data_IF_376401697575
#
_entry.id   IF_376401697575
#
_cell.length_a   1.000
_cell.length_b   1.000
_cell.length_c   1.000
_cell.angle_alpha   90.00
_cell.angle_beta   90.00
_cell.angle_gamma   90.00
#
_symmetry.space_group_name_H-M   'P 1'
#
loop_
_entity.id
_entity.type
_entity.pdbx_description
1 polymer ?
#
# COMPACT_ATOMS: atom_id res chain seq x y z
N UNK A 1 9.64 11.37 19.32
CA UNK A 1 8.54 11.05 19.09
C UNK A 1 7.73 10.74 20.36
N UNK A 2 6.24 10.55 20.81
CA UNK A 2 6.07 10.04 21.69
C UNK A 2 5.87 8.46 21.57
N UNK A 3 6.67 7.76 22.24
CA UNK A 3 6.56 6.20 21.79
C UNK A 3 4.86 5.65 22.02
N UNK A 4 4.93 4.77 21.55
CA UNK A 4 3.73 3.98 21.85
C UNK A 4 4.10 3.22 23.08
N UNK A 5 2.30 2.60 24.17
CA UNK A 5 2.10 2.53 25.29
C UNK A 5 2.61 0.87 25.49
N UNK A 6 3.31 0.42 26.81
CA UNK A 6 3.08 -0.89 27.24
C UNK A 6 1.53 -1.02 27.78
N UNK A 7 0.69 -2.03 27.24
CA UNK A 7 -0.61 -2.56 28.04
C UNK A 7 -0.27 -3.73 29.18
N UNK A 8 -0.55 -3.91 29.67
CA UNK A 8 -0.30 -4.75 31.00
C UNK A 8 -1.60 -4.82 31.75
N UNK A 9 -1.26 -6.31 32.43
CA UNK A 9 -2.48 -7.03 32.99
C UNK A 9 -2.12 -6.28 34.57
N UNK A 10 -3.72 -6.11 35.38
CA UNK A 10 -3.42 -5.75 36.86
C UNK A 10 -2.31 -6.01 37.39
N UNK A 11 -2.14 -7.66 37.64
CA UNK A 11 -1.17 -8.28 38.05
C UNK A 11 0.46 -8.30 37.91
N UNK A 12 0.15 -7.50 37.31
CA UNK A 12 2.26 -7.25 36.53
C UNK A 12 2.69 -5.92 36.74
N UNK A 13 1.76 -4.73 37.05
CA UNK A 13 2.11 -3.94 37.04
C UNK A 13 2.97 -3.03 37.88
N UNK A 14 3.31 -3.82 38.84
CA UNK A 14 4.26 -3.83 39.71
C UNK A 14 5.64 -3.70 38.67
N UNK A 15 6.02 -4.59 38.15
CA UNK A 15 7.54 -4.89 37.30
C UNK A 15 7.27 -3.12 36.37
N UNK A 16 6.44 -2.49 36.09
CA UNK A 16 6.25 -1.20 34.85
C UNK A 16 6.63 0.47 35.48
N UNK A 17 6.72 0.02 36.98
CA UNK A 17 6.07 1.52 37.87
C UNK A 17 7.64 3.03 37.18
N UNK A 18 8.18 1.71 36.96
CA UNK A 18 9.79 2.35 36.66
C UNK A 18 9.92 2.65 35.09
N UNK A 19 8.81 2.33 34.49
CA UNK A 19 9.30 2.40 32.85
C UNK A 19 8.91 3.54 32.30
N UNK A 20 10.26 4.35 31.69
CA UNK A 20 10.05 5.74 31.07
C UNK A 20 9.01 5.60 29.72
N UNK A 21 8.45 4.59 29.56
CA UNK A 21 7.28 4.77 28.57
C UNK A 21 6.13 4.59 29.63
N UNK A 22 5.24 5.67 28.40
CA UNK A 22 3.58 5.50 29.64
C UNK A 22 2.94 3.92 29.13
N UNK A 23 2.09 3.47 30.33
CA UNK A 23 1.45 2.39 30.72
C UNK A 23 0.53 2.75 30.62
N UNK A 24 -0.38 1.76 30.21
CA UNK A 24 -1.94 1.60 30.42
C UNK A 24 -2.64 -0.26 30.66
N UNK A 25 -3.74 0.07 31.59
CA UNK A 25 -3.92 -1.09 31.57
C UNK A 25 -4.53 -2.13 30.44
N UNK A 26 -4.66 -3.30 30.55
CA UNK A 26 -4.69 -4.19 29.22
C UNK A 26 -6.52 -4.10 28.86
N UNK A 27 -7.24 -3.82 29.78
CA UNK A 27 -8.69 -3.49 29.96
C UNK A 27 -9.24 -1.84 29.15
N UNK A 28 -8.32 -0.83 29.28
CA UNK A 28 -8.24 0.56 29.21
C UNK A 28 -8.00 0.73 27.54
N UNK A 29 -7.42 -0.13 26.83
CA UNK A 29 -6.87 0.17 25.61
C UNK A 29 -7.76 -0.92 24.44
N UNK A 30 -7.73 -0.26 23.44
CA UNK A 30 -7.64 -0.66 21.55
C UNK A 30 -6.99 -1.26 21.06
N UNK A 31 -5.46 -0.71 21.55
CA UNK A 31 -4.86 -1.43 21.27
C UNK A 31 -3.75 -0.53 19.90
N UNK A 32 -4.60 0.48 19.58
CA UNK A 32 -3.76 1.46 18.47
C UNK A 32 -2.87 1.91 18.88
N UNK A 33 -2.60 2.44 20.62
CA UNK A 33 -1.19 3.18 20.46
C UNK A 33 -0.70 2.44 21.63
N UNK A 34 -0.79 1.20 21.37
CA UNK A 34 0.21 0.18 21.89
C UNK A 34 1.32 -0.47 21.63
N UNK A 35 2.55 -0.79 22.10
CA UNK A 35 3.74 -1.25 21.27
C UNK A 35 4.01 -2.56 22.01
N UNK A 36 3.66 -3.11 23.20
CA UNK A 36 3.45 -4.14 23.72
C UNK A 36 2.57 -4.56 24.99
N UNK A 37 1.93 -5.78 24.74
CA UNK A 37 1.14 -6.08 25.82
C UNK A 37 1.59 -7.29 26.82
N UNK A 38 1.47 -6.69 28.27
CA UNK A 38 2.47 -7.56 28.80
C UNK A 38 1.15 -8.12 29.83
N UNK A 39 1.19 -9.40 29.87
CA UNK A 39 0.01 -10.56 30.48
C UNK A 39 0.36 -11.27 31.73
N UNK A 40 -0.15 -11.81 32.58
CA UNK A 40 -0.45 -12.23 33.44
C UNK A 40 -1.19 -13.55 32.94
N UNK A 41 -0.83 -14.86 33.70
CA UNK A 41 -1.82 -16.05 33.38
C UNK A 41 -3.18 -15.85 33.98
N UNK A 42 -3.35 -14.97 34.23
CA UNK A 42 -5.06 -14.68 34.92
C UNK A 42 -5.81 -14.08 33.22
N UNK A 43 -5.09 -13.53 32.27
CA UNK A 43 -5.37 -12.81 31.36
C UNK A 43 -5.55 -13.24 30.31
N UNK A 44 -5.22 -14.35 30.09
CA UNK A 44 -5.23 -14.97 28.36
C UNK A 44 -6.13 -14.69 27.26
N UNK A 45 -7.48 -14.67 27.74
CA UNK A 45 -8.45 -13.70 27.04
C UNK A 45 -8.19 -12.56 26.35
N UNK A 46 -6.98 -11.80 26.80
CA UNK A 46 -6.62 -10.44 26.00
C UNK A 46 -5.51 -11.18 24.90
N UNK A 47 -5.22 -12.57 24.57
CA UNK A 47 -4.37 -12.90 23.87
C UNK A 47 -5.01 -12.98 22.18
N UNK A 48 -5.98 -13.92 22.72
CA UNK A 48 -7.32 -13.67 21.32
C UNK A 48 -7.42 -12.40 21.08
N UNK A 49 -7.60 -11.50 22.14
CA UNK A 49 -8.28 -10.22 21.64
C UNK A 49 -7.50 -9.50 20.95
N UNK A 50 -6.03 -9.30 21.43
CA UNK A 50 -5.00 -8.64 20.62
C UNK A 50 -4.86 -9.45 19.21
N UNK A 51 -4.91 -11.09 19.36
CA UNK A 51 -4.31 -11.08 18.02
C UNK A 51 -5.80 -10.73 16.37
N UNK A 52 -6.57 -10.84 17.60
CA UNK A 52 -7.98 -10.64 16.53
C UNK A 52 -7.72 -9.21 15.93
N UNK A 53 -7.16 -8.22 16.90
CA UNK A 53 -6.69 -6.61 15.79
C UNK A 53 -6.56 -6.41 14.88
N UNK A 54 -5.53 -7.66 14.82
CA UNK A 54 -4.59 -7.92 13.86
C UNK A 54 -3.18 -7.09 13.46
N UNK A 55 -2.92 -6.13 14.59
CA UNK A 55 -2.27 -5.07 14.66
C UNK A 55 -1.00 -5.65 14.75
N UNK A 56 -0.47 -7.11 15.51
CA UNK A 56 0.51 -7.72 15.39
C UNK A 56 1.37 -6.97 16.62
N UNK A 57 0.54 -6.56 17.30
CA UNK A 57 1.45 -6.18 18.87
C UNK A 57 1.66 -7.36 19.74
N UNK A 58 3.19 -7.29 20.04
CA UNK A 58 3.72 -8.58 21.03
C UNK A 58 3.40 -8.63 22.09
N UNK A 59 3.18 -10.00 22.34
CA UNK A 59 2.87 -10.29 23.45
C UNK A 59 3.92 -10.60 24.59
N UNK A 60 3.94 -10.64 25.72
CA UNK A 60 4.89 -10.87 26.55
C UNK A 60 4.09 -11.47 27.69
N UNK A 61 4.13 -12.65 28.47
CA UNK A 61 3.33 -13.50 29.40
C UNK A 61 4.44 -13.55 30.36
N UNK A 62 3.74 -13.18 31.28
CA UNK A 62 4.30 -13.33 32.78
C UNK A 62 3.40 -14.71 33.81
N UNK A 63 4.39 -15.55 34.12
CA UNK A 63 3.91 -16.65 34.25
C UNK A 63 4.41 -17.22 35.69
N UNK A 64 3.43 -17.82 36.39
CA UNK A 64 3.95 -18.46 38.14
C UNK A 64 5.11 -19.72 37.37
N UNK A 65 5.99 -19.82 38.48
CA UNK A 65 7.11 -21.10 38.63
C UNK A 65 6.52 -22.23 38.16
N UNK A 66 7.25 -23.11 37.11
CA UNK A 66 6.79 -24.40 36.86
C UNK A 66 5.51 -24.92 35.97
N UNK A 67 4.62 -23.39 35.59
CA UNK A 67 3.59 -23.11 34.99
C UNK A 67 3.74 -23.53 33.15
N UNK A 68 3.18 -23.95 32.51
CA UNK A 68 3.26 -23.75 31.14
C UNK A 68 2.75 -23.12 30.20
N UNK A 69 2.21 -22.39 29.06
CA UNK A 69 1.82 -21.65 28.48
C UNK A 69 0.77 -22.78 27.82
N UNK A 70 -0.47 -22.52 27.85
CA UNK A 70 -1.29 -23.62 27.05
C UNK A 70 -1.46 -23.56 25.31
N UNK A 71 -0.63 -24.77 24.68
CA UNK A 71 -0.01 -24.91 23.57
C UNK A 71 -1.13 -23.91 22.06
N UNK A 72 -2.20 -23.43 22.72
CA UNK A 72 -2.74 -22.99 21.28
C UNK A 72 -2.56 -21.58 21.79
N UNK A 73 -1.89 -20.81 22.64
CA UNK A 73 -1.15 -19.89 22.25
C UNK A 73 0.14 -19.31 22.03
N UNK A 74 0.65 -20.67 21.80
CA UNK A 74 1.92 -20.89 21.21
C UNK A 74 2.73 -19.65 20.15
N UNK A 75 2.15 -19.71 19.13
CA UNK A 75 2.40 -19.26 18.12
C UNK A 75 1.85 -17.64 18.12
N UNK A 76 1.02 -17.37 19.29
CA UNK A 76 0.79 -15.66 20.02
C UNK A 76 1.27 -15.21 20.75
N UNK A 77 2.19 -15.90 21.14
CA UNK A 77 2.92 -15.15 21.97
C UNK A 77 4.01 -14.98 22.05
N UNK A 78 5.30 -14.08 22.32
CA UNK A 78 5.92 -13.55 21.45
C UNK A 78 7.18 -14.01 22.89
N UNK A 79 7.13 -14.16 24.02
CA UNK A 79 7.65 -13.87 25.05
C UNK A 79 6.84 -14.65 26.04
N UNK A 80 7.74 -15.10 27.14
CA UNK A 80 7.55 -16.02 28.13
C UNK A 80 8.76 -16.20 29.03
N UNK A 81 7.76 -15.20 30.57
CA UNK A 81 9.09 -15.18 31.96
C UNK A 81 8.61 -15.86 32.74
N UNK A 82 9.46 -16.33 33.84
CA UNK A 82 8.68 -17.38 35.06
C UNK A 82 9.25 -16.29 35.99
N UNK A 83 8.26 -16.34 36.82
CA UNK A 83 8.19 -15.18 38.00
C UNK A 83 9.51 -15.11 38.79
N UNK A 84 9.84 -16.53 38.97
CA UNK A 84 11.17 -16.72 39.42
C UNK A 84 12.52 -15.96 38.80
N UNK A 85 12.38 -15.58 37.74
CA UNK A 85 13.27 -15.59 36.82
C UNK A 85 13.54 -13.74 36.54
N UNK A 86 12.00 -13.40 36.99
CA UNK A 86 11.90 -11.81 36.82
C UNK A 86 12.27 -10.98 37.92
N UNK A 87 12.59 -9.48 37.63
CA UNK A 87 12.49 -8.26 38.78
C UNK A 87 12.55 -7.23 37.26
N UNK A 88 12.09 -6.16 38.19
CA UNK A 88 11.89 -4.96 37.53
C UNK A 88 12.52 -4.71 35.93
N UNK A 89 13.84 -5.02 36.70
CA UNK A 89 14.57 -4.44 35.30
C UNK A 89 14.48 -5.24 34.04
N UNK A 90 14.72 -6.20 34.39
CA UNK A 90 14.16 -7.37 33.37
C UNK A 90 13.22 -7.45 32.67
N UNK A 91 12.09 -7.50 33.31
CA UNK A 91 10.76 -7.13 32.75
C UNK A 91 11.19 -5.91 32.13
N UNK A 92 11.69 -4.66 32.58
CA UNK A 92 11.41 -3.73 31.45
C UNK A 92 12.10 -3.66 30.06
N UNK A 93 13.60 -4.17 30.99
CA UNK A 93 14.22 -4.25 29.19
C UNK A 93 13.87 -5.15 28.50
N UNK A 94 12.89 -6.35 28.67
CA UNK A 94 12.60 -6.88 27.51
C UNK A 94 10.95 -6.61 27.08
N UNK A 95 10.28 -5.79 27.62
CA UNK A 95 9.19 -4.95 27.02
C UNK A 95 9.69 -3.82 26.41
N UNK A 96 10.84 -3.08 26.86
CA UNK A 96 11.23 -1.87 25.34
C UNK A 96 11.98 -2.67 24.70
N UNK A 97 12.95 -3.82 24.56
CA UNK A 97 12.71 -4.55 23.24
C UNK A 97 11.88 -5.06 22.58
N UNK A 98 11.11 -5.45 22.52
CA UNK A 98 9.79 -6.06 22.18
C UNK A 98 8.77 -4.89 21.04
N UNK A 99 8.86 -3.56 22.45
CA UNK A 99 8.26 -2.47 21.89
C UNK A 99 8.67 -1.77 20.77
N UNK A 100 10.40 -1.72 20.88
CA UNK A 100 11.15 -1.37 20.13
C UNK A 100 11.45 -2.01 18.69
N UNK A 101 11.16 -2.81 18.70
CA UNK A 101 11.83 -3.68 17.58
C UNK A 101 9.93 -3.88 16.70
N UNK A 102 8.83 -3.55 17.35
CA UNK A 102 7.64 -3.66 16.79
C UNK A 102 7.89 -2.23 16.15
N UNK A 103 7.58 -0.92 16.99
CA UNK A 103 8.28 0.72 16.32
C UNK A 103 8.36 0.70 14.96
N UNK A 104 9.77 -0.19 15.15
CA UNK A 104 10.66 0.00 13.93
C UNK A 104 10.17 -0.61 12.93
N UNK A 105 9.17 -2.30 12.97
CA UNK A 105 8.35 -2.57 11.78
C UNK A 105 6.75 -2.34 11.68
N UNK A 106 6.31 -1.41 12.68
CA UNK A 106 4.90 -1.10 12.26
C UNK A 106 4.94 0.12 11.02
N UNK A 107 5.70 1.30 11.12
CA UNK A 107 6.17 1.83 10.34
C UNK A 107 6.59 1.54 8.31
N UNK A 108 5.80 1.92 7.14
CA UNK A 108 6.76 1.26 6.10
C UNK A 108 8.54 1.92 6.26
N UNK A 109 9.10 1.94 5.09
CA UNK A 109 10.37 1.97 5.52
C UNK A 109 11.06 3.34 5.29
N UNK A 110 10.36 4.02 3.93
CA UNK A 110 10.94 5.69 3.80
C UNK A 110 10.09 6.11 5.10
N UNK A 111 8.48 6.14 5.47
CA UNK A 111 8.11 6.95 6.53
C UNK A 111 8.98 6.29 7.88
N UNK A 112 9.38 5.77 8.38
CA UNK A 112 10.37 5.17 9.74
C UNK A 112 11.32 6.08 9.50
N UNK A 113 12.01 5.88 8.51
CA UNK A 113 13.70 6.80 7.61
C UNK A 113 13.26 8.23 8.45
N UNK A 114 12.38 8.77 7.67
CA UNK A 114 12.15 10.22 7.73
C UNK A 114 11.47 10.78 8.86
N UNK A 115 10.95 9.60 10.00
CA UNK A 115 10.65 10.22 11.43
C UNK A 115 11.91 10.17 12.28
N UNK A 116 12.62 9.33 11.45
CA UNK A 116 14.14 9.16 12.30
C UNK A 116 15.14 10.11 11.95
N UNK A 117 15.21 10.90 10.60
CA UNK A 117 15.41 12.04 9.69
C UNK A 117 15.21 12.87 10.81
N UNK A 118 13.90 13.41 10.86
CA UNK A 118 13.19 14.88 11.30
C UNK A 118 13.60 14.11 13.03
N UNK A 119 13.88 13.40 14.02
CA UNK A 119 13.87 13.30 15.23
C UNK A 119 15.59 13.99 15.41
N UNK A 120 16.65 13.62 14.81
CA UNK A 120 18.34 14.06 14.48
C UNK A 120 18.46 15.38 14.62
N UNK A 121 17.20 16.21 14.76
CA UNK A 121 17.04 17.48 14.44
C UNK A 121 18.66 18.09 13.39
N UNK A 122 18.48 17.58 12.41
CA UNK A 122 19.37 18.10 11.24
C UNK A 122 19.14 19.45 11.19
N UNK A 123 20.27 19.92 10.29
CA UNK A 123 20.25 21.73 10.33
C UNK A 123 20.57 21.72 8.89
N UNK A 124 19.19 21.85 7.78
CA UNK A 124 19.14 21.87 6.08
C UNK A 124 19.75 23.23 6.18
N UNK A 125 20.86 23.16 4.99
CA UNK A 125 21.46 23.94 4.30
C UNK A 125 21.06 23.73 3.03
N UNK A 126 20.27 23.51 2.27
CA UNK A 126 19.74 22.99 0.89
C UNK A 126 18.83 23.51 0.72
N UNK A 127 17.97 22.67 -0.54
CA UNK A 127 16.28 23.11 -1.13
C UNK A 127 15.43 22.10 0.10
N UNK A 128 14.62 22.46 0.49
CA UNK A 128 13.74 23.81 0.10
C UNK A 128 14.47 24.90 1.51
N UNK A 129 14.85 25.83 0.90
CA UNK A 129 15.07 27.36 1.66
C UNK A 129 14.42 28.16 2.80
N UNK A 130 13.36 27.05 2.93
CA UNK A 130 12.52 27.72 4.29
C UNK A 130 13.16 27.24 5.90
N UNK A 131 14.32 26.51 5.54
CA UNK A 131 14.95 25.43 6.43
C UNK A 131 14.34 25.22 8.02
N UNK A 132 13.59 23.99 7.95
CA UNK A 132 12.71 23.64 8.63
C UNK A 132 11.46 24.36 9.33
N UNK A 133 11.21 24.93 8.69
CA UNK A 133 10.01 26.79 8.95
C UNK A 133 10.42 27.27 9.73
N UNK A 134 11.90 28.02 9.51
CA UNK A 134 12.35 28.93 10.28
C UNK A 134 12.03 30.16 9.96
N UNK A 135 12.42 30.25 8.09
CA UNK A 135 11.85 31.10 7.58
C UNK A 135 10.36 31.85 7.80
N UNK A 136 9.26 30.98 8.24
CA UNK A 136 8.58 31.06 7.91
C UNK A 136 8.35 32.14 9.43
N UNK A 137 8.75 31.62 10.69
CA UNK A 137 8.81 32.43 11.74
C UNK A 137 9.03 33.88 12.26
N UNK A 138 9.76 34.60 10.87
CA UNK A 138 9.62 35.54 10.73
C UNK A 138 9.19 36.95 10.26
N UNK A 139 7.31 36.61 9.78
CA UNK A 139 6.32 37.40 9.51
C UNK A 139 5.44 36.77 10.69
N UNK A 140 4.20 37.41 11.10
CA UNK A 140 3.49 37.09 11.46
C UNK A 140 2.91 35.89 10.83
N UNK A 141 1.81 36.19 9.01
CA UNK A 141 1.59 35.49 8.34
C UNK A 141 1.90 34.15 8.24
N UNK A 142 3.35 33.73 8.48
CA UNK A 142 4.18 32.60 8.42
C UNK A 142 4.04 32.18 9.50
N UNK A 143 4.06 32.99 10.25
CA UNK A 143 3.99 32.40 11.86
C UNK A 143 2.66 31.49 12.11
N UNK A 144 1.39 32.02 11.60
CA UNK A 144 0.30 30.91 11.87
C UNK A 144 0.16 30.04 10.64
N UNK A 145 0.75 30.00 9.84
CA UNK A 145 1.47 28.34 8.63
C UNK A 145 1.71 27.92 9.15
N UNK A 146 2.49 28.13 10.19
CA UNK A 146 3.85 27.11 11.13
C UNK A 146 3.21 26.69 12.23
N UNK A 147 2.18 27.61 13.07
CA UNK A 147 1.61 26.97 14.14
C UNK A 147 0.49 26.42 13.84
N UNK A 148 -0.17 26.41 12.16
CA UNK A 148 -1.31 25.83 12.19
C UNK A 148 -0.75 24.15 11.71
N UNK A 149 0.38 23.94 10.65
CA UNK A 149 0.36 22.97 10.31
C UNK A 149 1.56 21.66 11.25
N UNK A 150 1.97 22.81 12.64
CA UNK A 150 3.53 22.27 13.38
C UNK A 150 4.82 22.01 12.62
N UNK A 151 5.85 21.45 13.03
CA UNK A 151 6.85 21.92 12.84
C UNK A 151 7.61 20.26 11.92
N UNK A 152 7.05 19.48 12.68
CA UNK A 152 7.27 17.96 11.47
C UNK A 152 6.72 18.18 9.86
N UNK A 153 5.69 19.42 9.65
CA UNK A 153 5.45 18.95 8.39
C UNK A 153 6.61 19.58 7.18
N UNK A 154 7.30 20.86 8.05
CA UNK A 154 8.36 21.58 7.68
C UNK A 154 9.47 21.27 7.48
N UNK A 155 9.96 20.16 8.88
CA UNK A 155 10.76 19.07 8.62
C UNK A 155 11.01 18.32 7.90
N UNK A 156 9.73 17.85 7.81
CA UNK A 156 9.65 16.44 6.05
C UNK A 156 9.70 16.85 5.23
N UNK A 157 9.49 18.35 4.32
CA UNK A 157 9.62 18.48 3.51
C UNK A 157 10.97 19.18 3.00
N UNK A 158 11.68 17.76 2.69
CA UNK A 158 13.21 17.78 1.92
C UNK A 158 13.99 18.08 0.53
N UNK A 159 15.09 17.90 0.59
CA UNK A 159 15.75 17.39 -0.79
C UNK A 159 15.28 15.99 -1.07
N UNK A 160 14.82 16.00 -2.04
CA UNK A 160 14.63 14.86 -3.02
C UNK A 160 15.83 13.36 -3.27
N UNK A 161 17.33 14.35 -3.12
CA UNK A 161 18.10 13.64 -3.11
C UNK A 161 19.32 13.24 -1.85
N UNK A 162 18.37 13.66 -0.99
CA UNK A 162 19.03 13.78 0.56
C UNK A 162 19.67 12.11 0.28
N UNK A 163 21.38 11.96 0.76
CA UNK A 163 21.80 10.71 0.90
C UNK A 163 20.98 9.35 1.95
N UNK A 164 20.22 9.97 3.17
CA UNK A 164 19.64 9.99 4.09
C UNK A 164 19.05 8.77 3.64
N UNK A 165 17.70 9.31 3.29
CA UNK A 165 16.89 8.88 2.77
C UNK A 165 16.77 8.17 1.01
N UNK A 166 18.17 8.24 0.38
CA UNK A 166 18.31 7.84 -0.67
C UNK A 166 17.35 8.45 -1.79
N UNK A 167 17.81 8.47 -2.85
CA UNK A 167 16.64 8.93 -3.87
C UNK A 167 16.14 8.30 -4.63
N UNK A 168 14.54 8.67 -5.49
CA UNK A 168 13.41 7.91 -5.50
C UNK A 168 13.66 7.61 -7.22
N UNK A 169 14.74 9.10 -7.85
CA UNK A 169 14.30 9.01 -9.35
C UNK A 169 15.51 7.68 -9.90
N UNK A 170 16.63 7.14 -8.96
CA UNK A 170 17.58 6.31 -9.27
C UNK A 170 17.35 4.99 -8.34
N UNK A 171 15.93 5.17 -7.62
CA UNK A 171 15.49 4.09 -6.62
C UNK A 171 16.79 3.11 -5.64
N UNK A 172 16.81 4.42 -5.01
CA UNK A 172 18.24 3.75 -3.92
C UNK A 172 17.73 4.30 -2.70
N UNK A 173 18.70 3.47 -1.72
CA UNK A 173 18.29 3.21 0.11
C UNK A 173 16.58 3.32 -0.18
N UNK A 174 15.88 3.98 1.36
CA UNK A 174 14.68 3.60 2.30
C UNK A 174 13.53 4.10 1.02
N UNK A 175 13.90 4.56 -0.12
CA UNK A 175 13.05 4.62 -1.23
C UNK A 175 12.44 3.42 -2.27
N UNK A 176 13.70 2.67 -2.85
CA UNK A 176 13.89 1.58 -2.83
C UNK A 176 12.91 0.55 -1.61
N UNK A 177 13.37 0.48 -0.87
CA UNK A 177 12.96 -0.78 0.30
C UNK A 177 11.43 -0.47 0.68
N UNK A 178 10.52 0.85 0.28
CA UNK A 178 9.41 1.08 0.62
C UNK A 178 8.63 0.47 -0.43
N UNK A 179 9.78 0.72 -1.79
CA UNK A 179 8.93 -0.32 -3.20
C UNK A 179 9.13 -1.00 -2.73
N UNK A 180 9.80 -1.65 -2.57
CA UNK A 180 9.53 -3.54 -2.42
C UNK A 180 9.19 -4.14 -1.27
N UNK A 181 9.00 -3.80 -0.12
CA UNK A 181 7.78 -3.48 0.82
C UNK A 181 6.70 -3.14 0.27
N UNK A 182 6.02 -2.49 -0.51
CA UNK A 182 4.96 -2.32 -1.46
C UNK A 182 4.56 -3.23 -2.02
N UNK A 183 6.24 -4.01 -2.75
CA UNK A 183 5.53 -5.36 -3.96
C UNK A 183 5.56 -6.12 -3.37
N UNK A 184 6.07 -6.39 -1.91
CA UNK A 184 5.54 -7.82 -1.15
C UNK A 184 4.31 -8.01 -0.39
N UNK A 185 3.79 -6.62 -0.21
CA UNK A 185 3.10 -6.56 0.76
C UNK A 185 1.55 -6.57 -0.54
N UNK A 186 1.22 -5.82 -1.53
CA UNK A 186 0.67 -6.10 -2.51
C UNK A 186 0.62 -7.47 -3.58
N UNK A 187 1.76 -8.45 -3.42
CA UNK A 187 1.76 -9.63 -4.27
C UNK A 187 2.01 -9.02 -5.90
N UNK A 188 3.23 -7.96 -5.68
CA UNK A 188 3.30 -7.31 -6.86
C UNK A 188 4.86 -8.15 -7.19
N UNK A 189 5.45 -7.95 -8.39
CA UNK A 189 6.75 -8.22 -8.76
C UNK A 189 7.48 -7.21 -8.88
N UNK A 190 7.06 -5.84 -9.13
CA UNK A 190 7.55 -4.54 -8.36
C UNK A 190 6.63 -3.69 -8.13
N UNK A 191 7.30 -2.16 -7.71
CA UNK A 191 6.38 -1.56 -7.57
C UNK A 191 7.00 -0.18 -7.91
N UNK A 192 6.36 1.01 -8.45
CA UNK A 192 6.98 2.64 -8.28
C UNK A 192 6.26 3.27 -8.10
N UNK A 193 6.65 4.38 -7.09
CA UNK A 193 6.03 5.56 -6.60
C UNK A 193 5.57 6.40 -7.41
N UNK A 194 4.76 7.02 -7.96
CA UNK A 194 4.33 8.42 -8.87
C UNK A 194 4.18 8.93 -8.21
N UNK A 195 3.93 10.12 -7.69
CA UNK A 195 4.01 11.28 -7.05
C UNK A 195 2.41 12.05 -7.47
N UNK A 196 2.52 12.50 -8.66
CA UNK A 196 1.70 13.32 -9.45
C UNK A 196 0.22 12.66 -9.59
N UNK A 197 -0.15 11.40 -8.93
CA UNK A 197 -1.38 10.69 -8.94
C UNK A 197 -1.51 9.42 -10.03
N UNK A 198 -2.86 9.13 -9.79
CA UNK A 198 -3.13 7.56 -10.92
C UNK A 198 -2.83 8.05 -12.65
N UNK A 199 -3.44 9.75 -12.58
CA UNK A 199 -3.19 10.39 -13.73
C UNK A 199 -1.82 10.39 -14.26
N UNK A 200 -0.50 10.35 -13.24
CA UNK A 200 0.76 10.33 -14.01
C UNK A 200 1.18 9.19 -14.55
N UNK A 201 1.00 8.17 -13.44
CA UNK A 201 0.84 6.71 -13.83
C UNK A 201 0.19 6.10 -14.92
N UNK A 202 -0.95 6.59 -15.43
CA UNK A 202 -1.57 6.31 -16.68
C UNK A 202 -0.98 6.79 -17.88
N UNK A 203 -0.46 7.88 -17.65
CA UNK A 203 0.22 8.51 -18.74
C UNK A 203 1.51 8.05 -19.10
N UNK A 204 2.52 7.71 -17.63
CA UNK A 204 3.80 7.53 -18.12
C UNK A 204 3.65 5.91 -18.81
N UNK A 205 2.55 5.09 -18.27
CA UNK A 205 2.24 3.69 -18.95
C UNK A 205 2.07 3.54 -19.86
N UNK A 206 1.07 4.58 -20.59
CA UNK A 206 0.72 4.59 -21.88
C UNK A 206 1.53 4.98 -22.66
N UNK A 207 2.25 6.14 -22.22
CA UNK A 207 3.54 6.62 -23.21
C UNK A 207 4.95 5.57 -23.61
N UNK A 208 4.84 4.64 -22.79
CA UNK A 208 5.82 3.65 -22.67
C UNK A 208 5.73 2.24 -22.97
N UNK A 209 4.54 2.01 -23.50
CA UNK A 209 3.69 1.13 -24.27
C UNK A 209 3.22 1.34 -25.44
N UNK A 210 2.79 2.02 -25.62
CA UNK A 210 2.14 3.04 -27.12
C UNK A 210 3.14 3.53 -28.30
N UNK A 211 2.97 3.36 -29.40
CA UNK A 211 3.29 4.32 -30.47
C UNK A 211 2.12 4.19 -31.22
N UNK A 212 2.38 5.40 -32.12
CA UNK A 212 1.29 5.85 -33.27
C UNK A 212 1.08 4.29 -34.27
N UNK A 213 -0.27 4.36 -34.13
CA UNK A 213 -0.65 3.09 -34.93
C UNK A 213 -1.20 2.34 -34.35
N UNK A 214 -0.49 2.09 -33.10
CA UNK A 214 -1.01 0.64 -32.09
C UNK A 214 -2.19 0.50 -32.11
N UNK A 215 -3.26 -0.54 -31.92
CA UNK A 215 -4.77 -0.68 -31.54
C UNK A 215 -4.39 -0.39 -29.93
N UNK A 216 -5.33 0.10 -29.42
CA UNK A 216 -5.74 0.45 -27.89
C UNK A 216 -7.48 -0.22 -27.67
N UNK A 217 -7.95 -1.42 -26.73
CA UNK A 217 -9.02 -1.85 -26.38
C UNK A 217 -9.12 -0.31 -25.08
N UNK A 218 -9.74 0.18 -25.49
CA UNK A 218 -10.35 1.83 -24.33
C UNK A 218 -11.56 1.81 -24.04
N UNK A 219 -11.35 1.50 -22.57
CA UNK A 219 -13.12 1.23 -21.99
C UNK A 219 -13.72 2.92 -21.43
N UNK A 220 -14.51 2.86 -22.34
CA UNK A 220 -15.49 3.93 -22.33
C UNK A 220 -15.43 4.83 -21.05
N UNK A 221 -15.50 4.18 -20.12
CA UNK A 221 -15.07 4.97 -18.27
C UNK A 221 -13.62 5.07 -17.81
N UNK A 222 -12.79 5.26 -18.96
CA UNK A 222 -11.53 5.62 -18.63
C UNK A 222 -11.85 6.49 -18.21
N UNK A 223 -10.91 7.57 -17.25
CA UNK A 223 -10.28 8.76 -17.01
C UNK A 223 -9.68 9.08 -17.81
N UNK A 224 -9.81 10.45 -18.18
CA UNK A 224 -8.92 11.61 -19.00
C UNK A 224 -7.62 11.24 -19.34
N UNK A 225 -6.82 11.19 -17.95
CA UNK A 225 -5.65 11.43 -18.49
C UNK A 225 -4.90 9.88 -19.12
N UNK A 226 -5.65 8.60 -19.06
CA UNK A 226 -5.51 7.48 -20.65
C UNK A 226 -5.58 8.09 -21.52
N UNK A 227 -6.88 8.73 -21.72
CA UNK A 227 -7.09 9.41 -23.09
C UNK A 227 -6.34 10.46 -23.76
N UNK A 228 -5.52 11.18 -22.69
CA UNK A 228 -4.31 12.27 -23.09
C UNK A 228 -3.32 11.37 -23.30
N UNK A 229 -2.76 10.29 -22.67
CA UNK A 229 -1.98 9.58 -22.49
C UNK A 229 -1.27 8.86 -24.00
N UNK A 230 -2.62 7.76 -23.98
CA UNK A 230 -2.85 7.26 -25.08
C UNK A 230 -3.52 7.47 -26.30
N UNK A 231 -4.43 8.64 -26.76
CA UNK A 231 -4.30 8.57 -27.61
C UNK A 231 -3.79 10.11 -28.20
N UNK A 232 -3.78 10.71 -27.56
CA UNK A 232 -2.97 12.56 -27.82
C UNK A 232 -1.52 12.04 -27.93
N UNK A 233 -0.89 11.98 -26.87
CA UNK A 233 0.53 11.80 -26.77
C UNK A 233 1.28 10.84 -27.29
N UNK A 234 0.72 10.04 -26.94
CA UNK A 234 1.38 8.30 -27.56
C UNK A 234 0.99 7.94 -29.41
N UNK A 235 -0.12 8.77 -29.40
CA UNK A 235 -0.96 8.56 -30.91
C UNK A 235 -1.19 7.15 -31.47
N UNK A 236 -1.62 6.23 -30.24
CA UNK A 236 -2.82 5.14 -30.34
C UNK A 236 -4.18 5.31 -31.42
N UNK A 237 -4.43 4.10 -31.76
CA UNK A 237 -5.76 4.19 -32.32
C UNK A 237 -6.64 3.12 -31.32
N UNK A 238 -8.13 3.94 -30.87
CA UNK A 238 -8.44 3.51 -29.66
C UNK A 238 -9.65 2.21 -30.71
N UNK A 239 -9.81 1.41 -29.79
CA UNK A 239 -10.84 0.63 -30.48
C UNK A 239 -11.94 0.22 -28.68
N UNK A 240 -13.36 1.45 -28.72
CA UNK A 240 -13.59 1.42 -27.69
C UNK A 240 -14.54 0.16 -27.24
N UNK A 241 -14.44 0.17 -25.83
CA UNK A 241 -15.60 -1.29 -25.05
C UNK A 241 -16.88 -0.05 -24.89
N UNK A 242 -17.79 -0.26 -25.08
CA UNK A 242 -19.18 0.64 -24.87
C UNK A 242 -19.83 -0.26 -23.73
N UNK A 243 -20.10 0.77 -22.71
CA UNK A 243 -20.55 0.84 -21.07
C UNK A 243 -22.00 0.91 -21.30
N UNK A 244 -22.65 -0.15 -21.00
CA UNK A 244 -24.50 0.28 -20.47
C UNK A 244 -24.62 1.82 -19.61
N UNK A 245 -25.49 2.19 -19.87
CA UNK A 245 -26.29 3.72 -19.50
C UNK A 245 -27.49 3.14 -18.96
N UNK A 246 -28.28 3.65 -17.36
CA UNK A 246 -29.41 3.34 -17.24
C UNK A 246 -30.28 4.58 -17.99
N UNK A 247 -31.39 4.81 -17.72
CA UNK A 247 -32.04 6.22 -18.01
C UNK A 247 -32.02 7.03 -17.63
N UNK A 248 -31.20 7.35 -16.05
CA UNK A 248 -30.74 8.69 -15.34
C UNK A 248 -29.48 8.95 -15.50
N UNK A 249 -28.85 8.23 -16.80
CA UNK A 249 -27.47 8.78 -17.18
C UNK A 249 -25.94 7.62 -16.36
N UNK A 250 -26.45 7.15 -15.10
CA UNK A 250 -25.15 6.41 -14.42
C UNK A 250 -24.87 5.31 -15.66
N UNK A 251 -23.46 5.51 -15.52
CA UNK A 251 -22.75 4.64 -16.23
C UNK A 251 -22.72 3.24 -15.78
N UNK A 252 -23.27 2.29 -16.55
CA UNK A 252 -23.05 0.65 -15.92
C UNK A 252 -21.46 0.10 -16.41
N UNK A 253 -21.36 -1.16 -16.29
CA UNK A 253 -19.90 -2.27 -16.83
C UNK A 253 -20.25 -1.88 -18.30
N UNK A 254 -19.18 -2.88 -18.81
CA UNK A 254 -18.96 -3.21 -20.27
C UNK A 254 -20.01 -3.90 -20.53
N UNK A 255 -20.88 -4.27 -21.42
CA UNK A 255 -21.54 -5.80 -21.88
C UNK A 255 -20.98 -6.78 -22.03
N UNK A 256 -21.13 -7.81 -21.70
CA UNK A 256 -20.47 -9.69 -21.99
C UNK A 256 -20.09 -9.54 -23.23
N UNK A 257 -21.07 -9.13 -24.46
CA UNK A 257 -20.65 -9.24 -25.60
C UNK A 257 -19.63 -8.45 -26.43
N UNK A 258 -19.27 -7.15 -25.62
CA UNK A 258 -17.85 -6.32 -25.89
C UNK A 258 -16.71 -6.74 -25.62
N UNK A 259 -17.06 -8.20 -24.57
CA UNK A 259 -15.15 -8.88 -24.62
C UNK A 259 -15.60 -10.06 -25.73
N UNK A 260 -16.15 -10.31 -26.55
CA UNK A 260 -16.16 -11.25 -27.44
C UNK A 260 -14.74 -11.10 -28.70
N UNK A 261 -14.45 -12.21 -28.78
CA UNK A 261 -12.87 -11.96 -29.72
C UNK A 261 -13.80 -11.74 -31.04
N UNK A 262 -14.32 -12.66 -31.64
CA UNK A 262 -14.95 -11.93 -32.71
C UNK A 262 -15.68 -10.46 -33.00
N UNK A 263 -16.17 -9.77 -32.20
CA UNK A 263 -17.01 -8.57 -31.71
C UNK A 263 -15.75 -7.76 -32.12
N UNK A 264 -14.70 -8.04 -31.03
CA UNK A 264 -13.48 -7.38 -30.56
C UNK A 264 -12.35 -7.56 -31.92
N UNK A 265 -12.18 -8.62 -32.67
CA UNK A 265 -11.43 -8.31 -34.11
C UNK A 265 -12.16 -7.54 -34.94
N UNK A 266 -13.56 -7.70 -35.30
CA UNK A 266 -14.75 -6.78 -36.30
C UNK A 266 -13.61 -5.62 -36.13
N UNK A 267 -13.90 -4.91 -34.96
CA UNK A 267 -13.54 -3.70 -34.53
C UNK A 267 -12.41 -3.16 -34.91
N UNK A 268 -11.81 -4.12 -34.45
CA UNK A 268 -10.34 -3.88 -34.77
C UNK A 268 -9.87 -3.40 -36.60
N UNK A 269 -9.93 -4.49 -37.73
CA UNK A 269 -10.52 -4.40 -38.67
C UNK A 269 -11.09 -3.44 -39.72
N UNK A 270 -12.23 -2.56 -38.25
CA UNK A 270 -12.39 -1.53 -39.09
C UNK A 270 -11.27 -0.40 -38.59
N UNK A 271 -10.46 -0.41 -37.96
CA UNK A 271 -9.60 0.55 -38.05
C UNK A 271 -8.31 -0.24 -38.64
N UNK A 272 -7.99 -1.38 -38.40
CA UNK A 272 -6.29 -1.37 -39.12
C UNK A 272 -6.85 -2.98 -39.91
N UNK A 273 -6.78 -3.32 -40.36
CA UNK A 273 -7.27 -4.42 -40.94
C UNK A 273 -6.33 -5.69 -40.87
N UNK A 274 -5.44 -5.35 -40.90
CA UNK A 274 -3.69 -6.00 -41.16
C UNK A 274 -3.73 -6.37 -39.56
N UNK A 275 -3.79 -5.51 -38.43
CA UNK A 275 -3.79 -5.62 -37.01
C UNK A 275 -4.79 -6.79 -36.40
N UNK A 276 -5.84 -6.54 -37.06
CA UNK A 276 -7.05 -7.53 -36.68
C UNK A 276 -6.33 -8.97 -37.25
N UNK A 277 -6.08 -9.30 -38.49
CA UNK A 277 -5.81 -10.79 -38.36
C UNK A 277 -4.40 -11.09 -37.09
N UNK A 278 -3.52 -10.04 -36.70
CA UNK A 278 -2.36 -10.42 -35.96
C UNK A 278 -3.47 -11.54 -34.49
N UNK A 279 -2.32 -12.48 -33.77
CA UNK A 279 -2.65 -13.05 -32.94
C UNK A 279 -3.24 -12.34 -31.93
N UNK A 280 -2.35 -11.34 -31.69
CA UNK A 280 -2.79 -10.03 -30.62
C UNK A 280 -2.60 -8.72 -31.22
N UNK A 281 -4.11 -8.42 -31.95
CA UNK A 281 -4.34 -7.03 -32.44
C UNK A 281 -3.83 -5.74 -31.41
N UNK A 282 -4.23 -5.72 -30.51
CA UNK A 282 -3.95 -4.84 -29.16
C UNK A 282 -2.88 -5.00 -28.56
N UNK A 283 -2.26 -3.71 -28.45
CA UNK A 283 -0.76 -3.32 -27.86
C UNK A 283 -1.03 -3.49 -26.47
N UNK A 284 -2.53 -2.94 -25.86
CA UNK A 284 -2.92 -2.17 -24.60
C UNK A 284 -4.34 -2.34 -24.36
N UNK A 285 -4.78 -3.07 -23.39
CA UNK A 285 -6.30 -3.04 -23.02
C UNK A 285 -6.07 -2.33 -21.73
N UNK A 286 -6.97 -0.87 -21.69
CA UNK A 286 -6.85 -0.36 -20.45
C UNK A 286 -8.95 -0.36 -19.95
N UNK A 287 -8.48 -1.18 -18.63
CA UNK A 287 -9.98 -0.78 -18.21
C UNK A 287 -9.97 -0.42 -16.58
N UNK A 288 -10.96 0.55 -16.77
CA UNK A 288 -11.05 0.94 -15.35
C UNK A 288 -12.03 -0.05 -14.48
N UNK A 289 -11.04 -0.64 -13.51
CA UNK A 289 -11.35 -1.89 -12.61
C UNK A 289 -12.68 -1.37 -11.57
N UNK A 290 -11.99 -0.20 -11.64
CA UNK A 290 -13.19 0.30 -10.01
C UNK A 290 -14.03 1.73 -10.71
N UNK A 291 -14.83 1.93 -10.65
CA UNK A 291 -15.70 2.85 -11.63
C UNK A 291 -15.92 4.13 -10.03
N UNK A 292 -15.88 5.44 -10.05
CA UNK A 292 -16.72 6.38 -8.84
C UNK A 292 -17.91 6.05 -8.64
N UNK A 293 -19.09 5.16 -9.94
CA UNK A 293 -20.35 4.95 -9.73
C UNK A 293 -20.77 3.49 -8.91
N UNK A 294 -19.58 2.77 -9.03
CA UNK A 294 -19.17 1.75 -7.60
C UNK A 294 -19.43 0.47 -8.49
N UNK A 295 -19.22 0.48 -9.27
CA UNK A 295 -18.96 -0.80 -10.95
C UNK A 295 -17.44 -1.03 -10.44
N UNK A 296 -17.41 -2.63 -9.73
CA UNK A 296 -15.81 -3.17 -9.78
C UNK A 296 -16.38 -4.53 -10.55
N UNK A 297 -15.27 -4.73 -11.78
CA UNK A 297 -15.44 -5.68 -12.38
C UNK A 297 -14.54 -6.97 -12.01
N UNK A 298 -14.61 -7.86 -12.22
CA UNK A 298 -13.83 -9.00 -12.19
C UNK A 298 -12.85 -9.59 -13.18
N UNK A 299 -11.50 -8.95 -12.81
CA UNK A 299 -10.44 -8.83 -12.89
C UNK A 299 -9.93 -10.35 -13.73
N UNK A 300 -10.18 -11.56 -13.42
CA UNK A 300 -9.76 -13.05 -13.61
C UNK A 300 -11.14 -13.16 -14.99
N UNK A 301 -12.04 -12.58 -15.01
CA UNK A 301 -12.92 -12.37 -16.36
C UNK A 301 -12.70 -11.61 -17.27
N UNK A 302 -12.22 -10.75 -16.94
CA UNK A 302 -11.51 -9.55 -18.10
C UNK A 302 -10.63 -10.32 -18.35
N UNK A 303 -9.32 -10.80 -17.89
CA UNK A 303 -8.12 -11.68 -18.46
C UNK A 303 -8.66 -12.04 -19.20
N UNK A 304 -9.08 -13.69 -18.72
CA UNK A 304 -9.73 -14.69 -19.37
C UNK A 304 -10.27 -14.34 -20.09
N UNK A 305 -11.06 -13.03 -21.15
CA UNK A 305 -11.72 -12.82 -22.28
C UNK A 305 -10.79 -12.39 -23.32
N UNK A 306 -9.90 -11.37 -22.62
CA UNK A 306 -9.28 -10.38 -23.57
C UNK A 306 -7.96 -10.27 -23.47
N UNK A 307 -7.30 -11.52 -22.53
CA UNK A 307 -5.93 -11.40 -22.28
C UNK A 307 -5.04 -12.07 -22.92
N UNK A 308 -5.46 -12.80 -24.01
CA UNK A 308 -4.91 -13.62 -24.93
C UNK A 308 -4.75 -12.69 -26.51
N UNK A 309 -5.27 -11.55 -26.76
CA UNK A 309 -5.81 -10.69 -27.81
C UNK A 309 -4.41 -9.31 -27.18
N UNK A 310 -4.09 -9.23 -26.70
CA UNK A 310 -3.63 -8.35 -25.75
C UNK A 310 -2.18 -8.66 -25.49
N UNK A 311 -1.02 -7.61 -26.09
CA UNK A 311 -0.09 -7.48 -25.33
C UNK A 311 0.32 -6.94 -24.03
N UNK A 312 -0.55 -6.52 -23.57
CA UNK A 312 -0.23 -5.91 -22.37
C UNK A 312 -1.86 -5.40 -21.62
N UNK A 313 -2.06 -5.46 -20.39
CA UNK A 313 -3.64 -5.18 -19.75
C UNK A 313 -2.88 -3.79 -18.89
N UNK A 314 -3.41 -2.98 -18.51
CA UNK A 314 -3.75 -2.07 -17.79
C UNK A 314 -4.69 -1.94 -17.03
N UNK A 315 -5.03 -2.00 -15.55
CA UNK A 315 -6.32 -2.15 -14.92
C UNK A 315 -6.30 -0.77 -14.00
N UNK A 316 -6.83 0.17 -14.23
CA UNK A 316 -6.98 1.50 -13.68
C UNK A 316 -7.53 1.47 -12.52
N UNK A 317 -6.67 1.47 -11.14
CA UNK A 317 -7.79 0.62 -9.72
C UNK A 317 -7.77 1.72 -8.90
N UNK A 318 -8.05 3.30 -9.47
CA UNK A 318 -7.76 4.49 -8.64
C UNK A 318 -8.79 4.26 -7.61
N UNK A 319 -9.51 3.69 -7.05
CA UNK A 319 -10.65 3.50 -6.01
C UNK A 319 -10.35 2.93 -5.31
N UNK A 320 -9.80 1.12 -5.90
CA UNK A 320 -10.13 0.24 -4.70
C UNK A 320 -8.28 -0.03 -5.06
N UNK A 321 -7.86 -1.22 -4.67
CA UNK A 321 -6.66 -1.49 -4.57
C UNK A 321 -6.27 -2.66 -3.03
N UNK A 322 -7.41 -2.50 -2.32
CA UNK A 322 -7.73 -3.15 -1.22
C UNK A 322 -8.52 -4.43 -1.64
N UNK A 323 -8.88 -5.13 -2.58
CA UNK A 323 -10.01 -6.15 -2.88
C UNK A 323 -9.00 -7.52 -2.75
N UNK A 324 -7.38 -7.71 -2.86
CA UNK A 324 -7.10 -8.85 -2.04
C UNK A 324 -7.11 -9.09 -0.66
N UNK A 325 -7.50 -7.99 -0.59
CA UNK A 325 -7.39 -8.48 1.14
C UNK A 325 -8.82 -8.34 1.59
N UNK A 326 -10.12 -8.36 0.90
CA UNK A 326 -11.34 -8.45 1.07
C UNK A 326 -11.34 -10.09 0.35
N UNK A 327 -11.92 -11.18 1.49
CA UNK A 327 -12.18 -12.74 0.76
C UNK A 327 -13.02 -12.64 -0.34
N UNK A 328 -14.16 -12.27 -0.33
CA UNK A 328 -15.08 -12.00 -1.56
C UNK A 328 -14.39 -11.26 -2.75
N UNK A 329 -13.48 -10.22 -2.66
CA UNK A 329 -13.39 -9.72 -4.02
C UNK A 329 -12.14 -10.47 -4.18
N UNK A 330 -11.78 -11.42 -4.17
CA UNK A 330 -9.87 -11.80 -4.26
C UNK A 330 -10.25 -11.65 -6.19
N UNK A 331 -11.07 -12.26 -6.83
CA UNK A 331 -11.12 -12.33 -8.29
C UNK A 331 -11.16 -10.89 -8.99
N UNK A 332 -11.78 -10.16 -7.98
CA UNK A 332 -11.52 -8.85 -8.77
C UNK A 332 -10.24 -8.15 -8.83
N UNK A 333 -9.21 -8.58 -7.98
CA UNK A 333 -7.75 -8.33 -7.59
C UNK A 333 -6.55 -8.83 -8.70
N UNK A 334 -6.13 -7.96 -9.49
CA UNK A 334 -5.71 -8.22 -10.55
C UNK A 334 -4.22 -8.79 -10.23
N UNK A 335 -3.70 -8.65 -8.68
CA UNK A 335 -2.59 -8.98 -9.08
C UNK A 335 -2.11 -10.42 -8.23
N UNK A 336 -3.53 -10.82 -7.59
CA UNK A 336 -3.79 -12.37 -7.24
C UNK A 336 -3.96 -13.73 -9.08
N UNK A 337 -3.93 -12.77 -9.42
CA UNK A 337 -4.04 -13.74 -10.74
C UNK A 337 -3.02 -14.47 -11.19
N UNK A 338 -2.89 -15.92 -11.26
CA UNK A 338 -2.58 -16.44 -12.05
C UNK A 338 -2.15 -15.67 -13.92
N UNK A 339 -1.43 -15.43 -14.25
CA UNK A 339 -1.66 -14.96 -15.61
C UNK A 339 -0.70 -15.76 -16.84
N UNK A 340 0.05 -16.50 -15.97
CA UNK A 340 0.90 -17.22 -17.01
C UNK A 340 1.73 -16.86 -17.54
N UNK A 341 2.84 -17.30 -18.82
CA UNK A 341 4.24 -16.58 -19.06
C UNK A 341 3.97 -15.32 -20.20
N UNK A 342 2.73 -15.12 -20.54
CA UNK A 342 2.02 -13.98 -21.44
C UNK A 342 1.82 -12.94 -21.19
N UNK A 343 0.70 -12.96 -19.95
CA UNK A 343 -0.07 -11.26 -19.79
C UNK A 343 0.90 -10.64 -18.82
N UNK A 344 1.13 -9.37 -19.45
CA UNK A 344 1.30 -8.38 -18.76
C UNK A 344 0.72 -7.50 -17.93
N UNK A 345 0.18 -7.08 -16.73
CA UNK A 345 -0.52 -6.53 -15.53
C UNK A 345 0.32 -4.87 -15.08
N UNK A 346 -0.56 -4.42 -15.48
CA UNK A 346 -0.09 -3.24 -14.72
C UNK A 346 -1.16 -2.21 -14.21
N UNK A 347 -0.86 -1.69 -12.71
CA UNK A 347 -2.21 -1.27 -12.08
C UNK A 347 -1.32 0.46 -11.27
N UNK A 348 -2.41 0.80 -11.71
CA UNK A 348 -2.27 2.39 -11.29
C UNK A 348 -3.59 1.85 -9.85
N UNK A 349 -2.96 2.63 -8.62
CA UNK A 349 -3.79 2.59 -7.78
C UNK A 349 -3.49 3.51 -6.87
N UNK A 350 -4.72 4.82 -6.33
CA UNK A 350 -4.12 5.49 -4.88
C UNK A 350 -4.57 4.39 -3.74
N UNK A 351 -3.55 4.38 -2.46
CA UNK A 351 -3.99 3.92 -1.30
C UNK A 351 -3.40 4.58 -0.16
N UNK A 352 -3.96 4.73 1.05
CA UNK A 352 -4.24 4.47 2.16
C UNK A 352 -3.47 3.18 2.52
N UNK A 353 -1.99 2.85 3.02
CA UNK A 353 -2.46 1.37 3.69
C UNK A 353 -2.31 1.68 5.11
N UNK A 354 -2.94 0.98 5.76
CA UNK A 354 -3.30 -0.10 7.05
C UNK A 354 -2.29 -1.17 6.64
N UNK A 355 -1.20 -1.53 7.92
CA UNK A 355 -0.30 -2.47 8.39
C UNK A 355 -0.56 -3.95 7.97
N UNK A 356 -0.08 -4.83 7.24
CA UNK A 356 0.19 -6.24 8.02
C UNK A 356 1.42 -6.96 6.80
N UNK A 357 2.38 -8.08 7.72
CA UNK A 357 3.09 -8.35 7.27
C UNK A 357 2.52 -9.81 6.53
N UNK A 358 2.55 -9.92 5.24
CA UNK A 358 2.52 -11.54 4.90
C UNK A 358 3.50 -12.20 4.25
N UNK A 359 4.15 -13.23 4.84
CA UNK A 359 5.63 -14.14 4.45
C UNK A 359 5.32 -14.49 3.23
N UNK A 360 6.32 -15.31 2.50
CA UNK A 360 6.31 -15.37 0.87
C UNK A 360 6.45 -16.78 0.32
N UNK A 361 5.62 -17.10 -0.70
CA UNK A 361 6.12 -18.10 -1.35
C UNK A 361 6.44 -17.86 -2.92
N UNK A 362 7.45 -18.47 -2.98
CA UNK A 362 8.29 -18.16 -4.32
C UNK A 362 7.46 -19.46 -5.65
N UNK A 363 7.38 -18.43 -6.79
CA UNK A 363 7.39 -19.18 -8.02
C UNK A 363 7.19 -18.39 -9.11
N UNK A 364 8.20 -18.19 -10.28
CA UNK A 364 9.11 -17.41 -11.62
C UNK A 364 7.52 -16.56 -12.45
N UNK A 365 7.89 -15.67 -12.61
CA UNK A 365 8.13 -15.26 -14.10
C UNK A 365 6.90 -14.95 -14.81
N UNK A 366 5.92 -13.69 -14.26
CA UNK A 366 5.32 -12.96 -14.68
C UNK A 366 5.29 -11.74 -14.24
N UNK A 367 6.19 -10.27 -14.69
CA UNK A 367 5.79 -9.37 -14.19
C UNK A 367 5.19 -8.84 -13.92
N UNK A 368 4.31 -8.18 -12.61
CA UNK A 368 3.07 -7.69 -12.65
C UNK A 368 3.96 -6.41 -11.80
N UNK A 369 3.68 -4.75 -12.84
CA UNK A 369 3.94 -3.89 -11.76
C UNK A 369 2.59 -2.85 -11.47
N UNK A 370 2.88 -2.87 -10.01
CA UNK A 370 2.36 -1.77 -9.45
C UNK A 370 3.03 -0.53 -9.60
N UNK A 371 2.06 0.64 -9.58
CA UNK A 371 2.30 1.93 -9.97
C UNK A 371 1.69 2.63 -8.48
N UNK A 372 2.07 2.69 -7.41
CA UNK A 372 1.51 3.68 -6.53
C UNK A 372 1.36 5.11 -6.78
N UNK A 373 0.20 5.95 -6.25
CA UNK A 373 0.55 7.16 -6.72
C UNK A 373 -0.17 7.36 -5.12
N UNK A 374 0.49 8.37 -4.57
CA UNK A 374 -0.30 9.37 -3.60
C UNK A 374 -1.47 10.43 -3.99
N UNK A 375 -2.63 10.33 -3.70
CA UNK A 375 -3.27 11.67 -3.99
C UNK A 375 -2.94 12.38 -2.87
N UNK A 376 -2.52 13.51 -3.19
CA UNK A 376 -2.34 14.43 -1.59
C UNK A 376 -3.74 14.37 -1.85
N UNK A 377 -4.05 14.24 -0.41
CA UNK A 377 -5.61 14.45 0.92
C UNK A 377 -5.72 16.21 0.50
N UNK A 378 -7.01 16.84 0.07
CA UNK A 378 -6.83 18.08 0.39
C UNK A 378 -7.22 17.94 1.78
#
# INVERSE_FOLDING_TARGET
>A
MKHLKIAYSFDVQYYFVDSDREIVPVEQTDFTDVAVAVLSDQDYDYIDKIDATGFGVPIMVIMPSGEKLPSHYLDKVDMVLSEEMVNKSRCIETAERLASNYEQTVLPPFFGELVEYVSEKNNPFDCPGHQDGAFFKKHPAGRYLYDFFGSHIFQSDICNADVTLGDLLIHEGPALDSQDFAAKVFHADKTYFVLNGSSASNRVVTNALLTPGDLVLYDRNNHKSVAIGALIQAGATPVYLETARNPYGFIGGIDAHCFDETYLRQLAAERDPEKAKQPRPFRLAVIQLDTYDGTLYNARYVVDRIGHLCDYILFDSAWAGYEQFIPMLKDSSPLLLDLGKTIRVSLSSSLYTNNRPVFPRRHRFTKRIVIFTTSRGM
#
